data_IF_344514067012
#
_entry.id   IF_344514067012
#
_cell.length_a   1.000
_cell.length_b   1.000
_cell.length_c   1.000
_cell.angle_alpha   90.00
_cell.angle_beta   90.00
_cell.angle_gamma   90.00
#
_symmetry.space_group_name_H-M   'P 1'
#
loop_
_entity.id
_entity.type
_entity.pdbx_description
1 polymer ?
#
# COMPACT_ATOMS: atom_id res chain seq x y z
N UNK A 1 16.64 11.05 3.77
CA UNK A 1 15.13 11.43 5.05
C UNK A 1 14.14 11.56 4.66
N UNK A 2 14.30 12.46 3.30
CA UNK A 2 12.60 12.59 2.80
C UNK A 2 11.73 10.70 2.41
N UNK A 3 12.18 9.89 2.05
CA UNK A 3 11.96 8.92 2.01
C UNK A 3 10.94 8.33 3.53
N UNK A 4 11.51 8.07 4.31
CA UNK A 4 10.86 8.05 5.59
C UNK A 4 9.97 9.11 6.28
N UNK A 5 10.31 10.19 5.63
CA UNK A 5 8.97 11.51 5.80
C UNK A 5 8.27 11.42 5.11
N UNK A 6 7.71 10.78 4.46
CA UNK A 6 7.09 10.35 2.56
C UNK A 6 5.91 8.95 3.00
N UNK A 7 6.95 8.22 4.35
CA UNK A 7 6.42 7.27 4.15
C UNK A 7 6.98 5.93 3.45
N UNK A 8 7.60 5.87 2.13
CA UNK A 8 8.22 5.47 1.14
C UNK A 8 9.05 4.12 1.67
N UNK A 9 8.29 3.46 2.58
CA UNK A 9 9.12 2.27 2.60
C UNK A 9 8.15 1.07 3.51
N UNK A 10 8.79 -0.09 3.12
CA UNK A 10 7.85 -1.16 3.33
C UNK A 10 8.88 -2.50 4.16
N UNK A 11 8.37 -3.25 4.75
CA UNK A 11 8.63 -4.00 5.38
C UNK A 11 8.48 -5.73 4.66
N UNK A 12 9.38 -6.37 4.75
CA UNK A 12 8.47 -7.99 3.68
C UNK A 12 9.52 -9.14 4.27
N UNK A 13 8.82 -9.85 4.22
CA UNK A 13 8.76 -11.83 4.32
C UNK A 13 9.27 -12.22 2.98
N UNK A 14 9.31 -11.84 1.72
CA UNK A 14 9.70 -12.15 0.42
C UNK A 14 8.80 -11.74 -1.05
N UNK A 15 8.10 -10.56 -0.44
CA UNK A 15 7.73 -9.93 -1.61
C UNK A 15 8.73 -8.38 -1.72
N UNK A 16 8.68 -8.43 -3.03
CA UNK A 16 9.83 -6.69 -3.40
C UNK A 16 8.57 -5.53 -3.73
N UNK A 17 9.00 -4.76 -3.35
CA UNK A 17 8.07 -3.22 -3.48
C UNK A 17 8.96 -2.69 -4.38
N UNK A 18 9.43 -2.35 -6.23
CA UNK A 18 10.09 -1.85 -7.07
C UNK A 18 9.87 -0.44 -6.90
N UNK A 19 8.34 0.34 -6.94
CA UNK A 19 8.07 1.64 -6.73
C UNK A 19 7.02 1.85 -5.82
N UNK A 20 7.53 2.57 -4.90
CA UNK A 20 6.13 3.13 -4.15
C UNK A 20 6.27 4.90 -4.28
N UNK A 21 4.81 4.85 -4.89
CA UNK A 21 4.47 6.92 -4.65
C UNK A 21 3.48 6.80 -4.02
N UNK A 22 3.46 7.85 -3.58
CA UNK A 22 1.85 8.77 -2.77
C UNK A 22 2.00 9.93 -3.38
N UNK A 23 1.06 10.84 -4.16
CA UNK A 23 0.77 12.03 -4.67
C UNK A 23 -0.51 12.03 -4.58
N UNK A 24 -0.96 13.69 -4.35
CA UNK A 24 -2.11 13.93 -4.76
C UNK A 24 -3.45 13.56 -4.46
N UNK A 25 -3.55 12.09 -3.10
CA UNK A 25 -4.63 11.50 -3.45
C UNK A 25 -4.50 9.74 -4.14
N UNK A 26 -3.45 9.93 -4.92
CA UNK A 26 -3.38 8.53 -5.27
C UNK A 26 -2.24 7.90 -4.60
N UNK A 27 -1.98 6.16 -4.61
CA UNK A 27 -1.21 5.34 -4.27
C UNK A 27 -1.08 4.98 -5.52
N UNK A 28 0.56 4.44 -5.97
CA UNK A 28 0.83 3.75 -7.11
C UNK A 28 2.11 2.78 -6.61
N UNK A 29 1.55 1.41 -6.91
CA UNK A 29 2.73 0.47 -6.40
C UNK A 29 3.16 -0.58 -7.24
N UNK A 30 4.67 -0.77 -8.01
CA UNK A 30 4.74 -1.94 -8.74
C UNK A 30 5.59 -2.35 -7.25
N UNK A 31 5.13 -3.76 -7.54
CA UNK A 31 6.20 -5.00 -7.04
C UNK A 31 5.38 -6.25 -7.97
N UNK A 32 6.44 -7.04 -8.86
CA UNK A 32 6.46 -7.90 -9.70
C UNK A 32 5.81 -9.17 -9.10
N UNK A 33 6.32 -9.52 -7.72
CA UNK A 33 6.01 -10.97 -6.75
C UNK A 33 4.87 -10.51 -6.43
N UNK A 34 3.99 -9.50 -6.21
CA UNK A 34 2.34 -9.41 -5.95
C UNK A 34 1.52 -10.56 -7.15
N UNK A 35 0.71 -10.70 -6.15
CA UNK A 35 -0.87 -11.29 -6.92
C UNK A 35 -1.68 -10.44 -5.99
N UNK A 36 -2.01 -10.21 -5.21
CA UNK A 36 -3.02 -9.04 -4.68
C UNK A 36 -2.36 -7.85 -4.08
N UNK A 37 -3.11 -6.90 -3.81
CA UNK A 37 -2.85 -6.27 -2.71
C UNK A 37 -4.21 -5.76 -1.93
N UNK A 38 -4.04 -5.44 -0.86
CA UNK A 38 -5.24 -5.20 0.32
C UNK A 38 -4.83 -3.51 0.50
N UNK A 39 -5.68 -2.46 -0.07
CA UNK A 39 -5.61 -1.16 0.90
C UNK A 39 -6.74 -1.39 2.03
N UNK A 40 -5.90 -1.04 3.35
CA UNK A 40 -6.57 -1.24 4.61
C UNK A 40 -6.56 0.59 5.39
N UNK A 41 -7.76 0.89 5.79
CA UNK A 41 -7.90 1.80 6.54
C UNK A 41 -7.64 1.64 8.50
N UNK A 42 -8.07 2.44 8.90
CA UNK A 42 -8.07 2.74 10.53
C UNK A 42 -8.58 1.08 10.51
N UNK A 43 -7.97 0.74 11.98
CA UNK A 43 -8.44 -0.71 12.46
C UNK A 43 -8.20 -2.04 11.70
N UNK A 44 -7.36 -1.81 10.25
CA UNK A 44 -7.58 -2.89 9.55
C UNK A 44 -8.71 -2.95 8.50
N UNK A 45 -9.59 -2.28 8.62
CA UNK A 45 -10.23 -2.10 7.79
C UNK A 45 -10.00 -2.13 6.40
N UNK A 46 -10.44 -3.30 5.54
CA UNK A 46 -10.16 -3.38 4.06
C UNK A 46 -11.29 -2.46 3.34
N UNK A 47 -10.31 -1.35 2.51
CA UNK A 47 -10.87 -0.85 1.39
C UNK A 47 -11.22 -1.76 0.04
N UNK A 48 -10.11 -2.05 -0.35
CA UNK A 48 -10.25 -2.78 -1.56
C UNK A 48 -9.52 -3.97 -1.87
N UNK A 49 -9.66 -4.87 -2.61
CA UNK A 49 -8.68 -5.64 -2.98
C UNK A 49 -8.32 -5.42 -4.57
N UNK A 50 -7.40 -5.34 -5.11
CA UNK A 50 -7.12 -5.06 -6.28
C UNK A 50 -5.76 -6.57 -7.24
N UNK A 51 -6.24 -7.26 -7.93
CA UNK A 51 -5.27 -8.37 -8.48
C UNK A 51 -4.23 -7.81 -9.62
N UNK A 52 -3.06 -8.56 -9.21
CA UNK A 52 -1.85 -8.47 -10.23
C UNK A 52 -0.74 -7.69 -9.54
N UNK A 53 0.21 -7.65 -10.21
CA UNK A 53 1.67 -6.74 -10.44
C UNK A 53 1.46 -5.18 -10.00
N UNK A 54 0.48 -4.33 -10.28
CA UNK A 54 0.70 -3.27 -10.00
C UNK A 54 -0.77 -2.63 -9.89
N UNK A 55 -0.53 -1.73 -8.44
CA UNK A 55 -2.04 -0.67 -7.72
C UNK A 55 -1.89 0.54 -8.28
N UNK A 56 -3.00 0.89 -8.48
CA UNK A 56 -3.36 1.98 -9.28
C UNK A 56 -4.57 2.60 -8.15
N UNK A 57 -3.96 2.90 -7.43
CA UNK A 57 -5.32 3.53 -5.64
C UNK A 57 -5.90 4.90 -5.81
N UNK A 58 -6.86 5.48 -5.49
CA UNK A 58 -7.51 6.94 -5.35
C UNK A 58 -8.22 6.60 -4.17
N UNK A 59 -7.40 7.82 -3.60
CA UNK A 59 -8.49 7.61 -2.27
C UNK A 59 -9.63 8.00 -1.92
N UNK A 60 -10.71 7.17 -1.30
CA UNK A 60 -11.93 7.58 -1.43
C UNK A 60 -12.34 8.60 -0.68
N UNK A 61 -13.83 9.37 -1.19
CA UNK A 61 -13.68 10.29 -0.52
C UNK A 61 -14.79 10.09 0.62
N UNK A 62 -14.66 9.16 1.44
CA UNK A 62 -15.28 8.97 2.82
C UNK A 62 -14.72 9.47 4.12
N UNK A 63 -15.03 10.03 4.84
CA UNK A 63 -14.40 10.58 5.92
C UNK A 63 -15.16 10.13 7.25
N UNK A 64 -14.12 10.02 8.42
CA UNK A 64 -13.17 10.73 8.55
C UNK A 64 -12.12 9.29 7.79
N UNK A 65 -11.18 9.28 7.83
CA UNK A 65 -9.74 8.16 7.59
C UNK A 65 -8.20 8.80 7.78
N UNK A 66 -7.60 8.37 9.09
CA UNK A 66 -6.38 9.07 9.56
C UNK A 66 -5.39 8.38 8.69
N UNK A 67 -5.66 7.04 8.14
CA UNK A 67 -4.03 6.91 6.98
C UNK A 67 -4.65 5.69 6.33
N UNK A 68 -3.97 5.31 5.45
CA UNK A 68 -4.18 3.79 4.44
C UNK A 68 -2.73 3.36 4.16
N UNK A 69 -2.98 1.96 4.28
CA UNK A 69 -2.01 1.07 4.26
C UNK A 69 -1.64 0.07 3.51
N UNK A 70 -1.05 -0.45 2.45
CA UNK A 70 -1.14 -1.46 1.76
C UNK A 70 -0.61 -2.72 1.88
N UNK A 71 -1.66 -4.04 1.70
CA UNK A 71 -0.39 -5.15 1.94
C UNK A 71 -0.67 -5.97 0.80
N UNK A 72 0.88 -6.14 0.22
CA UNK A 72 0.98 -6.92 -0.62
C UNK A 72 1.22 -8.80 -0.30
N UNK A 73 0.20 -9.19 -0.99
CA UNK A 73 0.15 -10.55 -0.88
C UNK A 73 0.94 -11.43 -2.35
N UNK A 74 2.25 -12.23 -2.22
CA UNK A 74 2.87 -12.98 -2.87
C UNK A 74 2.79 -14.45 -3.31
N UNK A 75 3.07 -15.33 -3.67
CA UNK A 75 2.66 -16.79 -3.50
C UNK A 75 3.25 -17.27 -2.36
N UNK A 76 2.01 -18.12 -1.45
CA UNK A 76 2.34 -18.43 -0.53
C UNK A 76 2.75 -17.52 1.02
N UNK A 77 3.15 -17.68 1.97
CA UNK A 77 3.31 -16.71 2.74
C UNK A 77 4.15 -15.57 2.72
N UNK A 78 4.68 -14.96 1.14
CA UNK A 78 5.46 -14.07 1.22
C UNK A 78 4.42 -12.83 1.34
N UNK A 79 4.97 -11.81 1.74
CA UNK A 79 4.05 -10.52 2.17
C UNK A 79 4.75 -9.34 2.06
N UNK A 80 4.44 -8.27 1.54
CA UNK A 80 5.10 -6.71 2.13
C UNK A 80 3.95 -5.88 2.61
N UNK A 81 4.60 -5.11 3.77
CA UNK A 81 3.41 -4.27 3.92
C UNK A 81 3.92 -2.79 4.05
N UNK A 82 3.08 -1.63 3.51
CA UNK A 82 3.83 -0.31 3.10
C UNK A 82 4.08 0.30 5.33
N UNK A 83 4.33 1.21 4.84
CA UNK A 83 3.82 2.10 6.07
C UNK A 83 2.91 2.63 5.77
N UNK A 84 2.26 3.56 7.04
CA UNK A 84 0.81 4.21 7.27
C UNK A 84 1.07 5.39 6.16
N UNK A 85 0.12 5.68 5.12
CA UNK A 85 0.24 7.18 4.42
C UNK A 85 -0.81 8.05 5.33
N UNK A 86 -0.71 8.84 5.73
CA UNK A 86 -1.37 9.61 6.99
C UNK A 86 -2.24 10.43 5.94
N UNK A 87 -3.12 10.36 6.00
CA UNK A 87 -4.17 11.63 5.53
C UNK A 87 -4.42 12.51 6.08
N UNK A 88 -4.16 13.41 5.66
CA UNK A 88 -4.74 15.36 6.64
C UNK A 88 -6.07 15.95 5.93
#
# INVERSE_FOLDING_TARGET
LNAMRAGNFYVSTGVTIRSLRTDLGKIEIESPDTHAYRVLRDHGMVLATVEGSVLLYELPQVTPISYLRVECYGAGTRMAWTQPFFVE
#
